data_IF_378860550915
#
_entry.id   IF_378860550915
#
_cell.length_a   1.000
_cell.length_b   1.000
_cell.length_c   1.000
_cell.angle_alpha   90.00
_cell.angle_beta   90.00
_cell.angle_gamma   90.00
#
_symmetry.space_group_name_H-M   'P 1'
#
loop_
_entity.id
_entity.type
_entity.pdbx_description
1 polymer ?
#
# COMPACT_ATOMS: atom_id res chain seq x y z
N UNK A 1 -11.01 11.14 6.99
CA UNK A 1 -9.55 11.07 6.96
C UNK A 1 -9.78 9.63 8.03
N UNK A 2 -9.03 8.75 7.36
CA UNK A 2 -8.49 7.37 8.13
C UNK A 2 -7.53 7.89 9.34
N UNK A 3 -7.84 7.63 10.69
CA UNK A 3 -6.91 7.64 11.12
C UNK A 3 -6.04 6.85 11.53
N UNK A 4 -4.69 6.41 11.98
CA UNK A 4 -3.84 5.71 11.96
C UNK A 4 -4.43 4.18 13.02
N UNK A 5 -4.94 4.66 13.83
CA UNK A 5 -5.75 3.52 14.47
C UNK A 5 -7.14 2.68 13.78
N UNK A 6 -7.19 3.81 12.20
CA UNK A 6 -8.69 2.79 12.13
C UNK A 6 -7.44 1.95 11.20
N UNK A 7 -6.67 2.48 10.42
CA UNK A 7 -5.93 1.79 9.74
C UNK A 7 -5.30 0.44 9.90
N UNK A 8 -5.03 0.40 11.81
CA UNK A 8 -4.31 -0.86 12.39
C UNK A 8 -5.60 -1.78 12.74
N UNK A 9 -6.96 -1.57 12.72
CA UNK A 9 -7.95 -1.83 13.67
C UNK A 9 -8.80 -2.60 12.17
N UNK A 10 -8.45 -1.83 10.93
CA UNK A 10 -8.64 -2.86 9.80
C UNK A 10 -7.93 -4.20 9.42
N UNK A 11 -6.66 -3.39 9.58
CA UNK A 11 -5.28 -4.69 9.28
C UNK A 11 -5.72 -5.74 10.26
N UNK A 12 -6.08 -5.65 11.70
CA UNK A 12 -6.15 -6.66 12.64
C UNK A 12 -7.10 -7.20 12.35
N UNK A 13 -8.37 -6.79 11.62
CA UNK A 13 -9.79 -7.51 11.73
C UNK A 13 -9.64 -8.47 10.54
N UNK A 14 -8.87 -8.03 9.15
CA UNK A 14 -8.35 -8.78 7.94
C UNK A 14 -7.83 -10.28 8.45
N UNK A 15 -6.25 -9.21 9.42
CA UNK A 15 -5.28 -10.82 9.95
C UNK A 15 -6.21 -11.83 10.42
N UNK A 16 -6.96 -11.53 11.43
CA UNK A 16 -7.88 -12.37 11.79
C UNK A 16 -9.03 -12.94 11.19
N UNK A 17 -9.95 -12.25 10.27
CA UNK A 17 -10.62 -13.24 9.21
C UNK A 17 -9.50 -14.47 8.44
N UNK A 18 -8.62 -14.14 8.01
CA UNK A 18 -7.23 -14.88 7.30
C UNK A 18 -7.46 -15.58 8.30
N UNK A 19 -7.28 -15.93 9.41
CA UNK A 19 -6.82 -17.26 9.86
C UNK A 19 -7.96 -17.99 10.52
N UNK A 20 -9.04 -17.69 10.48
CA UNK A 20 -10.64 -18.16 10.60
C UNK A 20 -11.00 -18.34 11.84
N UNK A 21 -11.36 -19.30 12.14
CA UNK A 21 -12.51 -19.49 13.47
C UNK A 21 -11.05 -20.09 14.81
N UNK A 22 -11.04 -19.30 16.05
CA UNK A 22 -10.43 -19.39 17.14
C UNK A 22 -9.64 -18.81 16.95
N UNK A 23 -9.10 -17.55 15.82
CA UNK A 23 -8.17 -16.44 15.85
C UNK A 23 -8.00 -15.69 16.87
N UNK A 24 -9.05 -15.36 17.33
CA UNK A 24 -9.20 -13.66 18.11
C UNK A 24 -8.96 -14.41 19.23
N UNK A 25 -9.03 -15.67 19.35
CA UNK A 25 -9.48 -16.22 21.27
C UNK A 25 -7.86 -16.28 21.33
N UNK A 26 -7.04 -17.07 20.42
CA UNK A 26 -5.27 -17.10 20.08
C UNK A 26 -4.42 -15.82 20.02
N UNK A 27 -5.44 -14.86 19.68
CA UNK A 27 -4.67 -13.55 19.62
C UNK A 27 -4.31 -12.82 21.01
N UNK A 28 -5.60 -13.07 21.73
CA UNK A 28 -5.70 -12.65 23.01
C UNK A 28 -4.59 -13.31 23.89
N UNK A 29 -4.75 -14.55 24.11
CA UNK A 29 -3.66 -14.64 24.49
C UNK A 29 -2.32 -15.01 24.71
N UNK A 30 -1.86 -14.72 23.34
CA UNK A 30 -0.54 -14.43 22.68
C UNK A 30 -0.02 -13.26 23.13
N UNK A 31 -1.13 -12.02 22.95
CA UNK A 31 -0.95 -10.85 23.25
C UNK A 31 -1.15 -10.05 24.98
N UNK A 32 -1.53 -11.46 25.46
CA UNK A 32 -1.50 -11.77 27.00
C UNK A 32 -2.55 -10.19 27.66
N UNK A 33 -4.08 -10.18 26.58
CA UNK A 33 -5.34 -9.63 26.53
C UNK A 33 -6.24 -9.91 26.86
N UNK A 34 -7.10 -9.69 27.54
CA UNK A 34 -8.95 -10.57 27.56
C UNK A 34 -9.62 -10.30 26.65
N UNK A 35 -10.43 -11.36 26.14
CA UNK A 35 -11.10 -11.35 24.79
C UNK A 35 -11.58 -10.06 24.93
N UNK A 36 -12.32 -9.17 25.68
CA UNK A 36 -13.84 -8.49 25.98
C UNK A 36 -12.57 -7.17 25.61
N UNK A 37 -11.23 -6.94 25.91
CA UNK A 37 -10.47 -6.16 25.77
C UNK A 37 -10.24 -5.80 24.08
N UNK A 38 -9.96 -6.96 23.31
CA UNK A 38 -9.34 -7.10 22.16
C UNK A 38 -10.58 -6.91 21.42
N UNK A 39 -12.28 -7.32 21.88
CA UNK A 39 -12.80 -6.79 21.02
C UNK A 39 -13.65 -5.22 21.10
N UNK A 40 -13.27 -5.13 22.47
CA UNK A 40 -13.58 -3.59 22.77
C UNK A 40 -12.82 -2.78 21.23
N UNK A 41 -11.19 -3.00 21.21
CA UNK A 41 -10.29 -2.49 20.34
C UNK A 41 -10.76 -3.19 18.77
N UNK A 42 -11.12 -4.04 18.46
CA UNK A 42 -11.66 -4.56 17.00
C UNK A 42 -13.17 -3.63 16.61
N UNK A 43 -13.87 -3.05 17.80
CA UNK A 43 -15.03 -2.68 17.74
C UNK A 43 -14.69 -0.77 17.60
N UNK A 44 -13.53 -0.15 17.74
CA UNK A 44 -13.15 1.09 17.96
C UNK A 44 -13.43 1.63 19.28
N UNK A 45 -14.13 1.05 19.87
CA UNK A 45 -14.85 1.46 21.03
C UNK A 45 -13.14 1.70 22.11
N UNK A 46 -11.88 0.92 21.90
CA UNK A 46 -11.01 1.51 22.27
C UNK A 46 -9.52 1.60 21.26
N UNK A 47 -8.82 2.36 22.20
CA UNK A 47 -7.54 2.62 21.14
C UNK A 47 -6.50 1.96 21.50
N UNK A 48 -5.73 0.86 21.27
CA UNK A 48 -4.81 0.10 21.81
C UNK A 48 -3.52 0.91 21.58
N UNK A 49 -2.71 0.95 22.91
CA UNK A 49 -1.97 1.36 22.89
C UNK A 49 -0.70 1.24 21.88
N UNK A 50 0.46 1.98 21.91
CA UNK A 50 1.71 1.00 20.69
C UNK A 50 2.24 -0.22 21.05
N UNK A 51 2.56 -0.62 22.72
CA UNK A 51 3.14 -1.65 22.97
C UNK A 51 2.38 -2.56 22.45
N UNK A 52 0.82 -2.52 22.72
CA UNK A 52 -0.06 -3.45 22.73
C UNK A 52 -0.23 -3.70 20.98
N UNK A 53 -0.10 -2.62 20.23
CA UNK A 53 0.03 -3.04 18.55
C UNK A 53 0.93 -3.69 18.21
N UNK A 54 2.58 -3.32 18.79
CA UNK A 54 3.26 -4.35 18.70
C UNK A 54 3.17 -5.21 18.95
N UNK A 55 2.83 -5.94 19.85
CA UNK A 55 2.39 -7.50 20.34
C UNK A 55 1.57 -8.49 19.00
N UNK A 56 0.60 -7.27 19.07
CA UNK A 56 -0.62 -8.11 18.16
C UNK A 56 0.14 -8.10 16.71
N UNK A 57 1.13 -6.72 16.28
CA UNK A 57 1.76 -7.28 14.73
C UNK A 57 2.58 -8.11 14.68
N UNK A 58 3.60 -8.68 15.89
CA UNK A 58 4.11 -9.47 16.05
C UNK A 58 3.40 -11.11 15.91
N UNK A 59 1.94 -10.96 16.63
CA UNK A 59 1.56 -12.66 16.95
C UNK A 59 1.37 -12.68 14.87
N UNK A 60 1.58 -12.03 14.10
CA UNK A 60 1.46 -11.91 12.37
C UNK A 60 2.66 -12.27 11.96
N UNK A 61 3.74 -11.96 12.73
CA UNK A 61 5.19 -11.73 11.87
C UNK A 61 5.43 -10.61 11.20
N UNK A 62 4.59 -9.90 11.75
CA UNK A 62 4.55 -7.93 11.13
C UNK A 62 4.81 -7.22 11.68
N UNK A 63 5.61 -5.91 10.98
CA UNK A 63 5.29 -4.53 11.92
C UNK A 63 4.43 -3.86 11.94
N UNK A 64 4.35 -2.96 12.78
CA UNK A 64 3.18 -1.85 12.33
C UNK A 64 2.91 -0.82 11.95
N UNK A 65 4.15 -0.63 11.02
CA UNK A 65 4.12 -0.06 9.57
C UNK A 65 3.46 -0.79 8.51
N UNK A 66 4.06 -2.20 8.16
CA UNK A 66 3.27 -3.16 7.05
C UNK A 66 1.71 -3.22 7.72
N UNK A 67 1.49 -3.45 9.05
CA UNK A 67 -0.39 -3.35 9.66
C UNK A 67 -0.83 -2.18 9.26
N UNK A 68 0.06 -1.36 9.44
CA UNK A 68 -1.10 0.50 8.73
C UNK A 68 -1.01 0.59 6.96
N UNK A 69 0.58 -0.15 6.23
CA UNK A 69 0.08 0.50 5.00
C UNK A 69 -1.06 -0.87 4.57
N UNK A 70 -0.94 -1.95 5.17
CA UNK A 70 -2.37 -2.82 4.96
C UNK A 70 -3.84 -2.17 5.17
N UNK A 71 -3.91 -2.10 6.53
CA UNK A 71 -5.04 -0.88 6.79
C UNK A 71 -5.37 -0.03 6.07
N UNK A 72 -4.41 0.64 5.65
CA UNK A 72 -5.05 1.80 4.78
C UNK A 72 -5.09 1.54 2.83
N UNK A 73 -4.96 0.59 2.84
CA UNK A 73 -5.17 -0.59 1.30
C UNK A 73 -6.68 -0.86 1.64
N UNK A 74 -7.18 -1.52 2.99
CA UNK A 74 -8.34 -2.23 2.72
C UNK A 74 -9.16 -1.06 2.88
N UNK A 75 -9.31 0.24 3.99
CA UNK A 75 -10.33 1.26 3.90
C UNK A 75 -10.10 2.00 2.82
N UNK A 76 -9.15 2.01 2.05
CA UNK A 76 -9.29 2.80 0.81
C UNK A 76 -10.19 1.53 -0.23
N UNK A 77 -10.02 0.93 -0.48
CA UNK A 77 -10.53 0.10 -1.07
C UNK A 77 -12.28 -0.44 -0.75
N UNK A 78 -12.57 0.11 0.61
CA UNK A 78 -14.24 0.08 1.54
C UNK A 78 -14.29 1.90 1.01
N UNK A 79 -13.62 2.65 0.94
CA UNK A 79 -14.35 4.02 0.53
C UNK A 79 -14.61 4.10 -0.97
N UNK A 80 -14.22 2.81 -1.97
CA UNK A 80 -15.18 2.86 -3.03
C UNK A 80 -16.38 2.66 -3.15
N UNK A 81 -17.02 1.97 -2.23
CA UNK A 81 -17.81 0.86 -1.95
C UNK A 81 -18.29 1.31 -0.71
N UNK A 82 -19.47 2.40 -0.86
CA UNK A 82 -20.55 2.89 0.23
C UNK A 82 -21.94 3.54 -0.21
N UNK A 83 -22.75 3.52 -0.08
CA UNK A 83 -23.48 2.38 1.19
C UNK A 83 -25.15 2.18 0.28
N UNK A 84 -25.51 1.17 0.41
CA UNK A 84 -26.84 0.92 1.55
C UNK A 84 -26.93 -0.37 2.16
N UNK A 85 -27.67 0.48 3.02
CA UNK A 85 -27.48 -0.37 4.34
C UNK A 85 -27.80 -2.16 4.71
N UNK A 86 -27.19 -2.68 5.61
CA UNK A 86 -27.57 -4.07 6.39
C UNK A 86 -29.38 -4.62 5.88
N UNK A 87 -28.80 -5.70 5.37
CA UNK A 87 -29.48 -7.35 6.29
C UNK A 87 -28.80 -8.68 6.93
N UNK A 88 -28.89 -9.18 7.15
CA UNK A 88 -28.03 -10.22 7.47
C UNK A 88 -28.55 -11.23 6.81
N UNK A 89 -27.59 -12.08 6.19
CA UNK A 89 -27.79 -13.43 5.38
C UNK A 89 -26.32 -14.28 5.70
N UNK A 90 -26.80 -15.13 6.37
CA UNK A 90 -25.63 -16.51 6.35
C UNK A 90 -24.82 -16.82 5.34
N UNK A 91 -24.52 -16.87 4.44
CA UNK A 91 -23.64 -17.27 3.02
C UNK A 91 -22.28 -17.58 3.23
N UNK A 92 -21.97 -18.50 3.49
CA UNK A 92 -20.52 -18.82 3.59
C UNK A 92 -20.19 -19.04 2.14
N UNK A 93 -18.83 -18.15 2.44
CA UNK A 93 -18.09 -17.73 1.21
C UNK A 93 -17.15 -16.61 0.70
N UNK A 94 -15.78 -16.90 0.69
CA UNK A 94 -14.70 -15.99 0.83
C UNK A 94 -14.61 -15.83 -0.85
N UNK A 95 -15.65 -14.62 -1.32
CA UNK A 95 -15.48 -13.97 -2.13
C UNK A 95 -15.16 -12.41 -1.95
N UNK A 96 -14.40 -12.23 -2.33
CA UNK A 96 -13.06 -10.67 -2.87
C UNK A 96 -13.43 -11.05 -4.08
N UNK A 97 -13.95 -10.39 -5.05
CA UNK A 97 -13.89 -10.62 -6.59
C UNK A 97 -12.11 -10.17 -7.09
N UNK A 98 -11.40 -9.43 -6.21
CA UNK A 98 -10.26 -9.68 -6.63
C UNK A 98 -8.60 -10.84 -6.18
N UNK A 99 -9.37 -11.39 -5.41
CA UNK A 99 -9.30 -12.65 -4.94
C UNK A 99 -9.74 -13.91 -5.78
N UNK A 100 -10.78 -13.72 -5.94
CA UNK A 100 -11.34 -15.05 -6.92
C UNK A 100 -10.38 -14.48 -8.24
N UNK A 101 -10.21 -13.32 -9.18
CA UNK A 101 -10.18 -13.06 -9.67
C UNK A 101 -8.23 -13.69 -10.04
N UNK A 102 -7.43 -13.33 -9.06
CA UNK A 102 -5.72 -14.10 -8.79
C UNK A 102 -6.10 -15.65 -8.66
N UNK A 103 -7.09 -16.17 -8.07
CA UNK A 103 -7.17 -17.64 -8.02
C UNK A 103 -7.65 -18.26 -9.44
N UNK A 104 -8.59 -17.85 -10.22
CA UNK A 104 -8.64 -18.12 -11.47
C UNK A 104 -7.69 -17.88 -12.68
N UNK A 105 -7.15 -16.46 -12.33
CA UNK A 105 -5.78 -16.49 -13.24
C UNK A 105 -4.63 -17.14 -12.84
N UNK A 106 -4.57 -17.82 -11.69
CA UNK A 106 -3.66 -18.73 -11.35
C UNK A 106 -4.00 -20.14 -11.85
N UNK A 107 -5.16 -20.39 -11.84
CA UNK A 107 -5.51 -21.91 -12.11
C UNK A 107 -5.38 -21.90 -14.15
N UNK A 108 -5.59 -20.96 -14.85
CA UNK A 108 -5.57 -20.65 -15.95
C UNK A 108 -3.71 -21.01 -16.84
N UNK A 109 -3.35 -20.21 -15.45
CA UNK A 109 -1.75 -20.14 -15.88
C UNK A 109 -0.88 -21.99 -15.84
N UNK A 110 -1.66 -22.02 -14.57
CA UNK A 110 -1.45 -23.04 -14.47
C UNK A 110 -2.07 -24.72 -15.33
N UNK A 111 -2.82 -24.25 -16.05
CA UNK A 111 -3.64 -24.96 -16.88
C UNK A 111 -3.07 -25.67 -18.17
N UNK A 112 -2.96 -26.42 -19.03
CA UNK A 112 -2.09 -26.80 -20.38
C UNK A 112 -3.27 -26.50 -21.22
N UNK A 113 -3.86 -24.81 -21.56
CA UNK A 113 -4.96 -24.92 -22.33
C UNK A 113 -4.29 -23.56 -22.73
N UNK A 114 -4.73 -23.52 -24.55
CA UNK A 114 -4.60 -22.10 -25.18
C UNK A 114 -5.21 -21.23 -24.38
N UNK A 115 -5.44 -20.58 -23.70
CA UNK A 115 -6.04 -19.97 -22.28
C UNK A 115 -4.80 -19.19 -22.20
N UNK A 116 -4.16 -20.28 -21.45
CA UNK A 116 -2.45 -19.84 -20.72
C UNK A 116 -1.83 -19.11 -21.44
N UNK A 117 -1.47 -19.35 -23.13
CA UNK A 117 -0.62 -18.42 -23.69
C UNK A 117 -1.46 -17.56 -23.71
N UNK A 118 -2.61 -16.87 -24.54
CA UNK A 118 -3.58 -16.22 -24.66
C UNK A 118 -3.30 -15.27 -22.98
N UNK A 119 -3.42 -15.54 -22.03
CA UNK A 119 -3.38 -14.71 -20.87
C UNK A 119 -2.01 -14.65 -20.57
N UNK A 120 -0.83 -15.49 -20.80
CA UNK A 120 0.78 -14.80 -20.82
C UNK A 120 0.86 -13.57 -21.51
N UNK A 121 0.84 -13.97 -22.47
CA UNK A 121 0.89 -12.66 -23.58
C UNK A 121 0.32 -11.57 -23.18
N UNK A 122 -0.96 -11.64 -22.79
CA UNK A 122 -1.62 -9.82 -22.30
C UNK A 122 -1.07 -9.09 -21.03
N UNK A 123 -0.69 -10.94 -20.16
CA UNK A 123 0.33 -10.16 -19.30
C UNK A 123 1.53 -9.40 -19.44
N UNK A 124 2.35 -10.01 -20.49
CA UNK A 124 3.47 -9.78 -21.24
C UNK A 124 3.43 -8.13 -21.74
N UNK A 125 2.32 -7.76 -22.43
CA UNK A 125 1.89 -6.93 -23.45
C UNK A 125 1.80 -5.46 -22.39
N UNK A 126 0.77 -5.85 -20.91
CA UNK A 126 0.44 -4.51 -20.26
C UNK A 126 2.10 -4.75 -19.21
N UNK A 127 2.93 -5.57 -18.88
CA UNK A 127 4.24 -5.41 -18.03
C UNK A 127 5.19 -4.32 -19.21
N UNK A 128 5.19 -4.54 -19.94
CA UNK A 128 6.16 -3.89 -21.05
C UNK A 128 5.35 -2.64 -21.30
N UNK A 129 4.36 -2.28 -21.07
CA UNK A 129 3.56 -1.04 -21.46
C UNK A 129 3.71 -0.24 -20.01
N UNK A 130 3.72 -0.77 -19.26
CA UNK A 130 3.74 -0.07 -17.66
C UNK A 130 5.10 0.12 -17.54
N UNK A 131 6.21 -0.63 -17.54
CA UNK A 131 7.27 -0.24 -17.45
C UNK A 131 8.39 0.64 -18.57
N UNK A 132 7.83 0.71 -19.81
CA UNK A 132 8.31 1.75 -20.37
C UNK A 132 7.58 2.76 -19.83
N UNK A 133 6.22 3.37 -19.78
CA UNK A 133 6.00 4.17 -19.08
C UNK A 133 6.67 4.61 -17.95
N UNK A 134 7.31 3.90 -17.21
CA UNK A 134 7.92 4.72 -16.00
C UNK A 134 9.38 4.81 -16.71
N UNK A 135 10.00 4.26 -17.42
CA UNK A 135 11.45 4.29 -18.06
C UNK A 135 10.87 5.92 -19.05
N UNK A 136 9.93 6.11 -19.40
CA UNK A 136 9.34 7.14 -19.92
C UNK A 136 9.27 8.73 -19.20
N UNK A 137 8.63 8.67 -18.13
CA UNK A 137 8.87 9.83 -17.21
C UNK A 137 9.93 9.76 -16.43
N UNK A 138 11.13 8.98 -16.30
CA UNK A 138 12.11 9.17 -15.67
C UNK A 138 13.29 9.82 -16.87
N UNK A 139 13.03 9.52 -17.78
CA UNK A 139 14.26 9.85 -18.40
C UNK A 139 13.50 11.89 -19.35
N UNK A 140 12.21 11.69 -19.01
CA UNK A 140 11.33 13.17 -18.99
C UNK A 140 12.24 13.92 -17.87
N UNK A 141 12.04 13.52 -17.06
CA UNK A 141 12.83 14.20 -15.39
C UNK A 141 14.21 14.44 -15.54
N UNK A 142 14.83 13.60 -16.23
CA UNK A 142 16.59 13.51 -16.44
C UNK A 142 16.90 14.63 -17.25
N UNK A 143 15.94 14.75 -18.35
CA UNK A 143 16.15 15.77 -19.55
C UNK A 143 15.81 17.47 -18.75
N UNK A 144 14.37 17.25 -17.91
CA UNK A 144 14.24 18.94 -17.40
C UNK A 144 15.58 18.96 -16.13
N UNK A 145 15.72 18.12 -15.41
CA UNK A 145 16.91 18.41 -14.54
C UNK A 145 18.67 19.09 -15.10
N UNK A 146 18.56 18.41 -16.31
CA UNK A 146 19.67 18.49 -17.20
C UNK A 146 19.54 19.95 -17.91
N UNK A 147 18.22 20.30 -18.50
CA UNK A 147 18.27 22.01 -18.71
C UNK A 147 18.15 23.03 -17.41
N UNK A 148 17.94 23.04 -16.46
CA UNK A 148 18.03 23.48 -15.06
C UNK A 148 19.74 23.43 -14.75
N UNK A 149 20.17 22.32 -14.74
CA UNK A 149 22.03 22.01 -14.42
C UNK A 149 22.65 23.17 -15.49
N UNK A 150 21.72 22.96 -16.25
CA UNK A 150 22.89 23.94 -17.68
C UNK A 150 22.29 25.71 -17.33
N UNK A 151 20.93 25.61 -17.09
CA UNK A 151 20.42 27.08 -16.90
C UNK A 151 21.42 27.90 -15.41
N UNK A 152 21.27 27.06 -14.83
CA UNK A 152 22.55 27.37 -13.20
C UNK A 152 23.89 27.59 -13.84
N UNK A 153 24.29 26.55 -14.60
CA UNK A 153 25.85 26.88 -14.99
C UNK A 153 25.83 28.27 -15.68
N UNK A 154 24.98 28.84 -16.87
CA UNK A 154 25.01 29.96 -17.08
C UNK A 154 24.52 31.40 -16.47
N UNK A 155 24.07 30.93 -15.35
CA UNK A 155 23.67 32.02 -14.66
C UNK A 155 24.98 32.46 -13.38
N UNK A 156 25.62 31.14 -12.66
CA UNK A 156 27.32 31.19 -12.46
C UNK A 156 27.41 32.33 -13.32
N UNK A 157 28.23 31.86 -14.47
CA UNK A 157 29.09 32.22 -15.79
C UNK A 157 28.52 34.17 -15.45
N UNK A 158 27.53 34.12 -15.67
CA UNK A 158 27.24 35.45 -16.02
C UNK A 158 27.49 36.27 -14.53
N UNK A 159 27.34 35.95 -13.57
CA UNK A 159 27.44 36.44 -12.16
C UNK A 159 28.60 36.66 -11.60
N UNK A 160 29.91 35.69 -12.04
CA UNK A 160 31.06 35.89 -11.82
C UNK A 160 31.32 36.68 -13.29
N UNK A 161 31.64 36.92 -14.00
CA UNK A 161 31.58 38.03 -15.26
C UNK A 161 31.28 39.31 -14.80
N UNK A 162 30.18 39.47 -14.19
CA UNK A 162 30.03 40.59 -13.60
C UNK A 162 30.73 40.98 -12.39
N UNK A 163 31.05 39.97 -11.03
CA UNK A 163 31.88 40.11 -10.07
C UNK A 163 33.11 40.96 -10.64
N UNK A 164 34.05 40.37 -11.58
CA UNK A 164 35.52 40.39 -12.29
C UNK A 164 35.23 41.81 -12.41
N UNK A 165 34.16 42.17 -12.93
CA UNK A 165 34.16 43.72 -13.80
C UNK A 165 33.77 44.80 -12.41
N UNK A 166 33.39 44.22 -11.94
CA UNK A 166 33.10 45.21 -10.53
C UNK A 166 34.37 45.31 -9.65
N UNK A 167 35.20 44.24 -9.65
CA UNK A 167 36.63 44.40 -9.35
C UNK A 167 37.26 45.46 -9.73
N UNK A 168 37.28 45.24 -10.50
CA UNK A 168 37.93 45.93 -12.09
C UNK A 168 37.83 47.48 -12.06
N UNK A 169 36.73 47.95 -11.29
CA UNK A 169 36.17 49.63 -11.40
C UNK A 169 36.74 50.05 -10.56
N UNK A 170 36.98 49.37 -9.55
CA UNK A 170 37.74 49.83 -7.73
C UNK A 170 39.10 49.78 -7.59
N UNK A 171 39.64 49.37 -7.96
CA UNK A 171 41.57 49.44 -8.89
C UNK A 171 41.84 50.18 -9.64
#
# INVERSE_FOLDING_TARGET
MNTSNDCFVAALQHKLKEQGRGAKKKLAQEASVSPNHLSDILGLRRNAGQQLKERFAQSFGLSIEEMLVLGRRILKSQSMIEPNSLEQEQVTGTDSPAISLMEMATQILNSNTAYKQLLTENIQKYYKALDSGQERDALQLLQELREDVRELRRDISILQNNKDKESSRIS
#
